data_IF_412658998607
#
_entry.id   IF_412658998607
#
_cell.length_a   1.000
_cell.length_b   1.000
_cell.length_c   1.000
_cell.angle_alpha   90.00
_cell.angle_beta   90.00
_cell.angle_gamma   90.00
#
_symmetry.space_group_name_H-M   'P 1'
#
loop_
_entity.id
_entity.type
_entity.pdbx_description
1 polymer ?
#
# COMPACT_ATOMS: atom_id res chain seq x y z
N UNK A 1 18.30 17.96 -5.13
CA UNK A 1 18.71 16.52 -4.82
C UNK A 1 20.21 16.36 -4.69
N UNK A 2 20.84 16.69 -3.57
CA UNK A 2 22.02 17.12 -3.24
C UNK A 2 22.04 15.60 -2.18
N UNK A 3 22.95 14.39 -2.29
CA UNK A 3 23.03 13.15 -1.52
C UNK A 3 22.62 12.11 -1.48
N UNK A 4 21.95 12.02 -3.21
CA UNK A 4 21.36 10.72 -3.25
C UNK A 4 22.32 10.09 -4.04
N UNK A 5 23.49 8.70 -3.26
CA UNK A 5 24.13 7.94 -4.09
C UNK A 5 23.72 7.06 -4.40
N UNK A 6 22.29 6.20 -4.33
CA UNK A 6 21.94 5.05 -4.69
C UNK A 6 21.61 4.93 -6.18
N UNK A 7 21.73 4.58 -6.93
CA UNK A 7 21.22 3.89 -8.69
C UNK A 7 20.30 2.80 -8.72
N UNK A 8 19.41 3.04 -9.32
CA UNK A 8 18.16 2.36 -9.82
C UNK A 8 18.84 0.62 -9.35
N UNK A 9 19.73 0.28 -9.94
CA UNK A 9 20.29 -1.03 -9.52
C UNK A 9 20.30 -1.40 -8.19
N UNK A 10 21.19 -0.52 -7.28
CA UNK A 10 21.39 -0.62 -6.26
C UNK A 10 19.99 -0.94 -5.24
N UNK A 11 19.12 0.19 -5.26
CA UNK A 11 18.04 0.01 -4.90
C UNK A 11 17.40 -0.95 -5.35
N UNK A 12 16.72 -1.81 -6.30
CA UNK A 12 16.61 -3.00 -6.88
C UNK A 12 17.51 -4.51 -6.19
N UNK A 13 18.84 -4.55 -6.10
CA UNK A 13 19.53 -4.98 -5.55
C UNK A 13 19.06 -5.47 -4.00
N UNK A 14 19.29 -4.29 -3.18
CA UNK A 14 18.71 -4.20 -1.78
C UNK A 14 17.30 -4.81 -1.92
N UNK A 15 16.61 -4.52 -2.35
CA UNK A 15 14.63 -4.89 -2.22
C UNK A 15 14.70 -6.15 -3.09
N UNK A 16 14.98 -6.66 -3.64
CA UNK A 16 15.16 -8.54 -4.10
C UNK A 16 15.84 -9.68 -2.94
N UNK A 17 16.75 -8.48 -2.39
CA UNK A 17 17.33 -9.44 -1.33
C UNK A 17 16.89 -9.28 -0.06
N UNK A 18 15.63 -8.72 0.31
CA UNK A 18 14.41 -8.76 1.19
C UNK A 18 13.21 -9.75 0.93
N UNK A 19 12.65 -9.71 -0.13
CA UNK A 19 11.66 -10.34 -0.72
C UNK A 19 11.69 -11.77 -1.83
N UNK A 20 11.02 -12.68 -1.75
CA UNK A 20 10.95 -13.64 -2.84
C UNK A 20 9.56 -13.98 -3.24
N UNK A 21 9.50 -14.77 -4.57
CA UNK A 21 8.23 -14.94 -5.17
C UNK A 21 6.70 -14.90 -4.01
N UNK A 22 6.88 -15.96 -3.27
CA UNK A 22 6.06 -15.97 -2.43
C UNK A 22 5.77 -15.27 -0.99
N UNK A 23 6.38 -14.01 -1.17
CA UNK A 23 6.70 -12.75 0.16
C UNK A 23 5.07 -11.55 -0.36
N UNK A 24 4.39 -12.00 0.58
CA UNK A 24 2.98 -11.27 -0.02
C UNK A 24 3.53 -9.18 0.08
N UNK A 25 3.67 -8.10 -1.51
CA UNK A 25 3.78 -7.11 -0.66
C UNK A 25 2.49 -6.30 -0.38
N UNK A 26 2.57 -5.38 0.69
CA UNK A 26 1.49 -4.69 0.80
C UNK A 26 1.99 -3.19 0.56
N UNK A 27 0.71 -2.53 0.02
CA UNK A 27 0.66 -1.46 -0.07
C UNK A 27 -0.32 -0.58 -0.87
N UNK A 28 0.01 0.65 -1.28
CA UNK A 28 -1.07 1.55 -1.63
C UNK A 28 -0.86 1.65 -3.40
N UNK A 29 -1.45 1.24 -4.67
CA UNK A 29 -1.12 1.85 -5.78
C UNK A 29 0.61 1.57 -5.60
N UNK A 30 0.55 0.24 -5.75
CA UNK A 30 1.94 -0.44 -5.73
C UNK A 30 2.32 -0.63 -6.99
N UNK A 31 1.28 -0.82 -8.04
CA UNK A 31 1.80 -0.95 -9.79
C UNK A 31 2.59 0.38 -10.16
N UNK A 32 2.31 1.42 -9.71
CA UNK A 32 3.23 2.94 -9.81
C UNK A 32 4.45 2.43 -9.36
N UNK A 33 5.13 2.10 -8.09
CA UNK A 33 5.77 1.40 -7.44
C UNK A 33 6.52 0.51 -8.46
N UNK A 34 6.64 -0.19 -8.62
CA UNK A 34 6.96 -1.50 -9.00
C UNK A 34 7.12 -1.11 -10.37
N UNK A 35 6.32 -0.46 -11.22
CA UNK A 35 6.59 0.07 -12.80
C UNK A 35 8.42 0.81 -12.14
N UNK A 36 7.65 1.84 -11.57
CA UNK A 36 9.14 2.99 -11.04
C UNK A 36 10.39 2.26 -11.00
N UNK A 37 10.47 0.90 -10.10
CA UNK A 37 11.06 -0.12 -10.05
C UNK A 37 11.85 -1.06 -10.93
N UNK A 38 11.09 -0.90 -12.06
CA UNK A 38 10.93 -2.08 -13.03
C UNK A 38 10.77 -3.85 -12.41
N UNK A 39 10.32 -3.62 -11.47
CA UNK A 39 9.86 -5.12 -10.53
C UNK A 39 8.74 -5.60 -10.94
N UNK A 40 9.01 -6.98 -11.50
CA UNK A 40 7.09 -8.00 -11.71
C UNK A 40 7.37 -8.57 -10.59
N UNK A 41 6.35 -8.12 -9.35
CA UNK A 41 6.05 -9.15 -8.50
C UNK A 41 4.63 -9.74 -8.46
N UNK A 42 4.18 -11.02 -8.59
CA UNK A 42 3.21 -11.49 -8.73
C UNK A 42 2.30 -11.50 -7.25
N UNK A 43 2.81 -11.67 -6.26
CA UNK A 43 2.37 -11.75 -5.08
C UNK A 43 1.93 -10.54 -4.34
N UNK A 44 0.56 -9.89 -4.51
CA UNK A 44 0.73 -8.52 -4.47
C UNK A 44 -1.12 -8.17 -3.65
N UNK A 45 -0.80 -7.61 -2.35
CA UNK A 45 -2.11 -6.97 -1.99
C UNK A 45 -1.81 -5.55 -2.08
N UNK A 46 -2.88 -4.93 -3.18
CA UNK A 46 -2.73 -3.36 -3.54
C UNK A 46 -4.38 -3.03 -2.47
N UNK A 47 -4.17 -1.82 -1.46
CA UNK A 47 -5.50 -1.33 -0.71
C UNK A 47 -5.93 -0.35 -1.92
N UNK A 48 -5.15 -0.19 -3.13
CA UNK A 48 -6.05 1.06 -4.13
C UNK A 48 -7.56 -0.32 -4.48
N UNK A 49 -6.69 -1.31 -4.91
CA UNK A 49 -7.70 -2.21 -5.72
C UNK A 49 -9.25 -2.49 -4.38
N UNK A 50 -8.40 -3.36 -3.63
CA UNK A 50 -9.18 -4.14 -2.24
C UNK A 50 -10.43 -2.64 -1.96
N UNK A 51 -9.99 -1.63 -2.36
CA UNK A 51 -10.84 -0.36 -1.91
C UNK A 51 -11.10 0.53 -2.54
N UNK A 52 -12.66 -0.20 -3.71
CA UNK A 52 -12.20 0.22 -4.97
C UNK A 52 -12.71 2.08 -5.09
N UNK A 53 -12.74 3.19 -6.16
CA UNK A 53 -12.84 3.76 -6.37
C UNK A 53 -14.63 3.42 -6.91
N UNK A 54 -15.50 4.48 -6.92
CA UNK A 54 -17.10 4.52 -7.15
C UNK A 54 -17.11 4.31 -8.50
N UNK A 55 -16.62 5.15 -9.40
CA UNK A 55 -16.28 5.21 -10.34
C UNK A 55 -15.91 4.50 -11.93
N UNK A 56 -14.88 3.46 -10.86
CA UNK A 56 -13.81 2.47 -11.55
C UNK A 56 -12.64 3.10 -11.81
N UNK A 57 -12.05 2.22 -12.53
CA UNK A 57 -10.35 2.78 -13.05
C UNK A 57 -10.82 3.38 -13.97
N UNK A 58 -9.96 4.74 -14.32
CA UNK A 58 -8.57 4.86 -13.59
C UNK A 58 -8.39 5.36 -12.45
N UNK A 59 -9.56 5.95 -11.75
CA UNK A 59 -9.68 6.57 -10.47
C UNK A 59 -9.50 5.60 -9.26
N UNK A 60 -8.67 6.28 -8.55
CA UNK A 60 -8.20 5.54 -7.24
C UNK A 60 -8.57 6.02 -5.95
N UNK A 61 -8.63 5.76 -4.83
CA UNK A 61 -9.04 6.62 -3.55
C UNK A 61 -7.80 6.53 -2.97
N UNK A 62 -7.63 7.53 -2.34
CA UNK A 62 -6.17 8.31 -1.85
C UNK A 62 -6.53 7.52 -0.30
N UNK A 63 -5.17 7.01 0.10
CA UNK A 63 -4.65 6.23 1.38
C UNK A 63 -5.33 7.09 2.03
N UNK A 64 -5.19 8.19 2.36
CA UNK A 64 -5.45 9.30 3.63
C UNK A 64 -6.95 9.35 3.79
N UNK A 65 -7.36 9.26 2.35
CA UNK A 65 -8.96 9.57 2.53
C UNK A 65 -9.61 7.96 3.19
N UNK A 66 -8.94 6.43 2.83
CA UNK A 66 -9.39 5.41 3.35
C UNK A 66 -9.40 5.78 4.73
N UNK A 67 -7.73 6.06 5.16
CA UNK A 67 -7.67 5.91 6.88
C UNK A 67 -8.67 6.86 6.90
N UNK A 68 -9.07 7.59 6.99
CA UNK A 68 -10.18 8.89 7.86
C UNK A 68 -11.34 7.97 7.41
N UNK A 69 -11.49 7.47 6.99
CA UNK A 69 -13.23 6.85 6.53
C UNK A 69 -13.41 5.46 7.61
N UNK A 70 -12.17 4.85 7.04
CA UNK A 70 -12.11 3.68 7.80
C UNK A 70 -11.70 3.24 9.21
N UNK A 71 -10.14 3.57 9.52
CA UNK A 71 -9.53 3.46 10.54
C UNK A 71 -9.77 5.02 11.69
N UNK A 72 -10.70 5.80 10.56
CA UNK A 72 -10.55 6.95 11.51
C UNK A 72 -9.75 7.50 12.06
N UNK A 73 -8.11 7.50 11.08
CA UNK A 73 -7.05 8.02 11.58
C UNK A 73 -6.52 8.93 9.97
N UNK A 74 -6.31 10.22 10.72
CA UNK A 74 -5.71 11.20 9.83
C UNK A 74 -4.26 10.83 9.97
N UNK A 75 -3.44 10.87 8.60
CA UNK A 75 -2.18 10.24 8.29
C UNK A 75 -1.42 11.71 7.33
N UNK A 76 -0.63 11.94 6.78
CA UNK A 76 -0.03 13.02 6.03
C UNK A 76 -0.52 13.89 6.31
N UNK A 77 -0.59 14.45 7.03
CA UNK A 77 -0.68 16.22 7.60
C UNK A 77 0.49 16.79 7.98
N UNK A 78 1.23 16.64 7.79
CA UNK A 78 2.49 16.99 8.07
C UNK A 78 2.94 18.24 6.78
N UNK A 79 3.17 19.72 6.76
CA UNK A 79 3.59 20.08 5.23
C UNK A 79 5.12 19.46 4.47
N UNK A 80 5.97 19.10 5.09
CA UNK A 80 7.05 18.35 4.77
C UNK A 80 7.27 16.86 3.71
N UNK A 81 5.85 16.90 3.39
CA UNK A 81 5.77 15.88 2.51
C UNK A 81 5.35 14.77 2.98
N UNK A 82 5.23 13.34 2.66
CA UNK A 82 4.50 11.78 3.05
C UNK A 82 5.92 11.40 3.96
N UNK A 83 5.32 10.84 4.84
CA UNK A 83 6.50 9.37 5.54
C UNK A 83 6.22 8.33 4.71
N UNK A 84 6.78 7.34 3.84
CA UNK A 84 6.98 6.39 3.50
C UNK A 84 6.73 4.96 4.14
N UNK A 85 7.01 5.07 5.95
CA UNK A 85 6.91 4.32 6.78
C UNK A 85 5.81 4.55 7.17
N UNK A 86 4.90 5.48 7.48
CA UNK A 86 3.83 6.04 8.04
C UNK A 86 2.39 5.15 6.61
N UNK A 87 3.24 5.75 5.44
CA UNK A 87 2.43 5.34 4.70
C UNK A 87 2.00 3.59 4.86
N UNK A 88 3.31 2.53 5.10
CA UNK A 88 3.25 1.66 4.64
C UNK A 88 2.92 0.84 5.99
N UNK A 89 2.76 1.41 7.24
CA UNK A 89 2.24 1.00 8.11
C UNK A 89 0.39 1.24 8.47
N UNK A 90 -0.18 2.52 8.07
CA UNK A 90 -1.09 2.46 6.97
C UNK A 90 -2.11 1.33 6.30
N UNK A 91 -1.24 0.88 5.16
CA UNK A 91 -1.98 0.14 4.60
C UNK A 91 -2.26 -1.46 5.87
N UNK A 92 -0.92 -1.90 6.26
CA UNK A 92 -1.38 -3.21 7.07
C UNK A 92 -2.64 -2.80 7.90
N UNK A 93 -2.43 -1.50 8.67
CA UNK A 93 -3.63 -1.60 9.44
C UNK A 93 -4.79 -1.35 9.10
N UNK A 94 -5.00 -0.77 7.90
CA UNK A 94 -6.25 -0.86 6.92
C UNK A 94 -6.59 -2.21 6.83
N UNK A 95 -5.15 -2.90 6.36
CA UNK A 95 -5.81 -4.35 5.90
C UNK A 95 -6.34 -5.22 6.75
N UNK A 96 -5.96 -4.93 8.23
CA UNK A 96 -6.26 -6.00 9.17
C UNK A 96 -8.03 -4.62 9.71
N UNK A 97 -7.99 -3.77 9.36
CA UNK A 97 -9.84 -3.47 9.82
C UNK A 97 -10.61 -4.46 8.59
N UNK A 98 -10.15 -4.58 7.23
CA UNK A 98 -10.96 -4.77 6.18
C UNK A 98 -10.87 -6.69 6.87
N UNK A 99 -10.12 -7.53 7.20
CA UNK A 99 -10.10 -8.56 7.45
C UNK A 99 -11.32 -8.79 8.82
N UNK A 100 -10.83 -8.30 9.63
CA UNK A 100 -11.55 -7.88 10.85
C UNK A 100 -13.54 -7.22 10.49
N UNK A 101 -13.46 -6.75 9.51
CA UNK A 101 -15.13 -6.92 9.34
C UNK A 101 -15.40 -8.03 8.32
N UNK A 102 -14.65 -8.40 7.22
CA UNK A 102 -14.73 -9.48 6.42
C UNK A 102 -15.44 -10.75 7.14
N UNK A 103 -14.46 -11.01 8.50
CA UNK A 103 -15.08 -12.08 9.34
C UNK A 103 -16.44 -11.63 9.82
N UNK A 104 -16.32 -10.77 10.83
CA UNK A 104 -17.96 -10.86 11.04
C UNK A 104 -19.05 -10.60 10.16
N UNK A 105 -19.25 -10.70 8.75
CA UNK A 105 -20.06 -10.72 7.87
C UNK A 105 -20.19 -12.41 7.70
N UNK A 106 -19.02 -12.91 8.08
CA UNK A 106 -19.03 -14.56 7.51
C UNK A 106 -19.76 -14.99 8.82
N UNK A 107 -19.82 -14.59 10.14
CA UNK A 107 -20.31 -14.99 11.32
C UNK A 107 -21.76 -15.11 11.28
N UNK A 108 -22.51 -13.92 10.75
CA UNK A 108 -23.66 -13.49 10.64
C UNK A 108 -24.46 -14.18 9.25
N UNK A 109 -23.38 -15.06 8.42
CA UNK A 109 -23.84 -16.02 7.69
C UNK A 109 -24.16 -17.19 7.73
N UNK A 110 -24.03 -17.54 9.19
CA UNK A 110 -23.89 -19.12 9.64
C UNK A 110 -24.89 -19.13 10.69
#
# INVERSE_FOLDING_TARGET
MIGVTMSLRDVQSVLLSMFYEDTILLGHSLESDLRSLKIIHSTVVDTAIVFPHRLGLPYKRALKTLMAEFARKIIQDSEEGHDSLEDAVSCVELMMWRIKEDMKIKERKK
#
